data_IF_971757441236
#
_entry.id   IF_971757441236
#
_cell.length_a   1.000
_cell.length_b   1.000
_cell.length_c   1.000
_cell.angle_alpha   90.00
_cell.angle_beta   90.00
_cell.angle_gamma   90.00
#
_symmetry.space_group_name_H-M   'P 1'
#
loop_
_entity.id
_entity.type
_entity.pdbx_description
1 polymer ?
#
# COMPACT_ATOMS: atom_id res chain seq x y z
N UNK A 1 12.59 -23.04 -18.10
CA UNK A 1 14.42 -22.56 -18.00
C UNK A 1 14.53 -21.71 -17.53
N UNK A 2 15.10 -21.73 -16.60
CA UNK A 2 15.52 -21.06 -15.28
C UNK A 2 16.44 -20.03 -15.53
N UNK A 3 15.90 -18.77 -15.63
CA UNK A 3 16.90 -17.84 -14.98
C UNK A 3 17.11 -16.90 -13.70
N UNK A 4 17.04 -17.52 -12.98
CA UNK A 4 18.07 -17.08 -11.92
C UNK A 4 19.28 -16.61 -11.62
N UNK A 5 19.05 -15.46 -11.86
CA UNK A 5 20.67 -14.68 -12.16
C UNK A 5 20.67 -14.43 -10.49
N UNK A 6 21.61 -15.51 -9.60
CA UNK A 6 22.45 -15.25 -8.10
C UNK A 6 23.36 -13.37 -8.56
N UNK A 7 22.62 -12.44 -8.10
CA UNK A 7 23.88 -11.60 -8.12
C UNK A 7 24.42 -11.94 -6.47
N UNK A 8 25.55 -12.23 -6.64
CA UNK A 8 26.38 -12.61 -5.15
C UNK A 8 26.94 -10.82 -4.69
N UNK A 9 26.01 -10.22 -4.14
CA UNK A 9 27.09 -9.34 -2.96
C UNK A 9 28.41 -9.47 -2.53
N UNK A 10 29.51 -9.53 -3.57
CA UNK A 10 30.79 -9.43 -2.31
C UNK A 10 31.00 -8.13 -1.28
N UNK A 11 30.38 -8.00 0.07
CA UNK A 11 31.00 -6.33 0.16
C UNK A 11 30.44 -6.76 1.74
N UNK A 12 30.80 -7.52 2.94
CA UNK A 12 30.20 -7.47 3.98
C UNK A 12 29.70 -7.08 4.59
N UNK A 13 28.23 -5.99 4.31
CA UNK A 13 27.52 -5.31 5.21
C UNK A 13 25.94 -6.28 4.88
N UNK A 14 25.70 -7.33 6.01
CA UNK A 14 24.71 -7.10 5.98
C UNK A 14 23.05 -6.08 5.94
N UNK A 15 22.49 -6.14 5.14
CA UNK A 15 21.15 -5.16 5.22
C UNK A 15 20.78 -4.80 6.36
N UNK A 16 21.23 -3.97 7.23
CA UNK A 16 20.47 -3.54 8.37
C UNK A 16 18.36 -3.35 8.33
N UNK A 17 17.63 -4.31 8.94
CA UNK A 17 16.82 -3.66 9.01
C UNK A 17 15.35 -3.92 7.99
N UNK A 18 14.64 -5.39 8.15
CA UNK A 18 13.21 -5.04 7.42
C UNK A 18 12.28 -4.24 7.64
N UNK A 19 12.72 -3.12 7.55
CA UNK A 19 12.07 -1.90 7.63
C UNK A 19 11.49 -1.48 6.15
N UNK A 20 9.92 -1.95 5.93
CA UNK A 20 9.55 -1.42 4.66
C UNK A 20 10.12 0.03 3.79
N UNK A 21 11.24 -0.43 3.42
CA UNK A 21 12.04 0.30 2.19
C UNK A 21 11.44 -0.07 1.22
N UNK A 22 11.09 0.42 -0.31
CA UNK A 22 10.32 0.17 -0.90
C UNK A 22 11.77 -0.47 -2.15
N UNK A 23 12.56 -1.06 -1.31
CA UNK A 23 13.12 -2.37 -2.22
C UNK A 23 12.39 -3.63 -3.11
N UNK A 24 11.43 -3.73 -2.08
CA UNK A 24 10.43 -4.94 -2.42
C UNK A 24 8.99 -4.63 -2.87
N UNK A 25 8.58 -4.84 -4.11
CA UNK A 25 7.00 -4.20 -4.45
C UNK A 25 6.60 -6.04 -5.31
N UNK A 26 4.99 -5.39 -5.02
CA UNK A 26 4.68 -6.07 -5.94
C UNK A 26 3.96 -5.09 -7.20
N UNK A 27 4.02 -5.73 -8.84
CA UNK A 27 4.21 -4.74 -10.07
C UNK A 27 2.83 -5.69 -10.95
N UNK A 28 1.65 -4.99 -11.33
CA UNK A 28 0.73 -5.84 -12.11
C UNK A 28 1.23 -5.23 -13.27
N UNK A 29 1.39 -6.41 -14.67
CA UNK A 29 1.57 -5.46 -15.72
C UNK A 29 0.09 -5.66 -16.18
N UNK A 30 -0.02 -4.44 -17.07
CA UNK A 30 -1.60 -4.23 -17.02
C UNK A 30 -1.75 -3.85 -18.65
N UNK A 31 0.01 -3.50 -19.43
CA UNK A 31 -0.44 -2.80 -20.46
C UNK A 31 -1.16 -3.99 -21.43
N UNK A 32 -1.77 -3.46 -21.80
CA UNK A 32 -2.74 -4.23 -23.62
C UNK A 32 -3.41 -4.96 -22.72
N UNK A 33 -3.96 -5.49 -21.44
CA UNK A 33 -4.92 -5.95 -20.97
C UNK A 33 -6.06 -5.40 -20.55
N UNK A 34 -7.06 -6.32 -21.23
CA UNK A 34 -8.28 -6.26 -21.16
C UNK A 34 -8.76 -6.50 -19.49
N UNK A 35 -9.81 -5.71 -18.49
CA UNK A 35 -10.43 -6.18 -17.22
C UNK A 35 -10.72 -7.61 -17.38
N UNK A 36 -11.14 -8.39 -17.96
CA UNK A 36 -11.75 -9.74 -17.74
C UNK A 36 -10.33 -10.48 -18.02
N UNK A 37 -9.06 -10.05 -18.10
CA UNK A 37 -8.11 -10.67 -18.44
C UNK A 37 -7.24 -10.98 -17.29
N UNK A 38 -7.01 -9.63 -16.65
CA UNK A 38 -6.63 -9.27 -15.35
C UNK A 38 -7.41 -10.21 -14.18
N UNK A 39 -8.85 -9.91 -14.53
CA UNK A 39 -9.66 -10.67 -13.33
C UNK A 39 -9.52 -12.14 -13.54
N UNK A 40 -9.35 -12.63 -14.78
CA UNK A 40 -8.97 -13.94 -14.82
C UNK A 40 -7.66 -14.61 -14.51
N UNK A 41 -6.52 -13.97 -14.22
CA UNK A 41 -5.60 -14.16 -13.93
C UNK A 41 -5.55 -13.90 -12.09
N UNK A 42 -6.24 -13.37 -11.83
CA UNK A 42 -6.07 -13.33 -10.26
C UNK A 42 -6.09 -14.86 -9.24
N UNK A 43 -5.81 -14.74 -8.17
CA UNK A 43 -6.30 -16.08 -7.63
C UNK A 43 -7.71 -16.40 -7.08
N UNK A 44 -8.27 -17.46 -7.08
CA UNK A 44 -9.18 -17.93 -7.47
C UNK A 44 -10.66 -17.02 -6.06
N UNK A 45 -9.70 -16.98 -5.02
CA UNK A 45 -10.59 -16.58 -3.74
C UNK A 45 -10.55 -15.07 -3.74
N UNK A 46 -9.32 -14.23 -4.58
CA UNK A 46 -9.57 -13.02 -5.02
C UNK A 46 -10.90 -12.53 -5.92
N UNK A 47 -10.70 -13.11 -6.71
CA UNK A 47 -11.94 -12.96 -7.46
C UNK A 47 -13.17 -13.28 -6.96
N UNK A 48 -13.62 -14.47 -6.10
CA UNK A 48 -14.33 -14.49 -4.89
C UNK A 48 -14.49 -13.51 -4.40
N UNK A 49 -13.54 -12.69 -4.07
CA UNK A 49 -13.86 -11.70 -2.30
C UNK A 49 -14.15 -10.61 -2.86
N UNK A 50 -13.96 -10.43 -4.32
CA UNK A 50 -14.23 -9.30 -4.96
C UNK A 50 -15.95 -9.30 -5.45
N UNK A 51 -16.15 -10.08 -6.06
CA UNK A 51 -17.98 -10.55 -6.33
C UNK A 51 -18.53 -10.46 -5.08
N UNK A 52 -17.96 -10.97 -3.80
CA UNK A 52 -18.61 -10.84 -2.52
C UNK A 52 -19.05 -9.67 -2.05
N UNK A 53 -17.92 -8.60 -2.17
CA UNK A 53 -18.07 -7.01 -1.41
C UNK A 53 -19.36 -6.63 -2.36
N UNK A 54 -19.32 -6.75 -3.84
CA UNK A 54 -20.34 -6.44 -4.81
C UNK A 54 -21.42 -6.85 -4.47
N UNK A 55 -21.92 -8.34 -4.34
CA UNK A 55 -22.96 -9.23 -3.93
C UNK A 55 -23.56 -8.29 -2.39
N UNK A 56 -22.55 -7.99 -1.55
CA UNK A 56 -23.08 -7.84 -0.31
C UNK A 56 -23.42 -5.90 -0.17
N UNK A 57 -23.59 -5.97 -1.48
CA UNK A 57 -23.67 -4.17 -1.50
C UNK A 57 -22.48 -3.28 -1.00
N UNK A 58 -21.24 -3.86 -1.27
CA UNK A 58 -20.38 -2.52 -0.74
C UNK A 58 -20.31 -2.11 -2.11
N UNK A 59 -20.39 -0.42 -2.11
CA UNK A 59 -19.93 0.62 -3.09
C UNK A 59 -18.81 1.09 -2.80
N UNK A 60 -18.19 1.53 -4.37
CA UNK A 60 -16.75 2.52 -3.75
C UNK A 60 -17.06 3.52 -5.10
N UNK A 61 -16.70 4.56 -4.23
CA UNK A 61 -16.71 5.89 -5.11
C UNK A 61 -15.69 6.46 -5.03
N UNK A 62 -15.39 7.52 -6.34
CA UNK A 62 -13.52 8.11 -5.91
C UNK A 62 -14.58 9.34 -5.21
N UNK A 63 -13.70 9.81 -4.16
CA UNK A 63 -14.10 11.30 -3.54
C UNK A 63 -13.28 12.48 -3.54
N UNK A 64 -14.20 13.29 -3.23
CA UNK A 64 -12.85 14.52 -3.17
C UNK A 64 -12.63 14.26 -1.60
N UNK A 65 -11.83 15.78 -1.06
CA UNK A 65 -11.41 16.45 0.23
C UNK A 65 -12.54 16.25 1.25
N UNK A 66 -13.77 16.22 1.21
CA UNK A 66 -14.79 16.33 1.98
C UNK A 66 -14.64 14.91 2.32
N UNK A 67 -14.16 14.15 2.31
CA UNK A 67 -13.79 12.39 2.98
C UNK A 67 -12.73 12.37 3.60
N UNK A 68 -12.03 13.05 3.24
CA UNK A 68 -10.37 13.06 3.75
C UNK A 68 -10.73 13.50 5.66
N UNK A 69 -11.27 13.42 6.04
CA UNK A 69 -11.65 13.17 7.73
C UNK A 69 -11.69 12.09 8.00
N UNK A 70 -13.26 10.98 7.31
CA UNK A 70 -13.24 10.00 7.17
C UNK A 70 -12.24 9.00 6.90
N UNK A 71 -11.68 9.42 5.81
CA UNK A 71 -10.60 8.50 5.36
C UNK A 71 -8.89 8.40 6.31
N UNK A 72 -8.87 10.05 7.04
CA UNK A 72 -8.09 10.10 7.87
C UNK A 72 -8.30 8.99 9.51
N UNK A 73 -9.60 8.98 9.45
CA UNK A 73 -10.40 8.31 11.14
C UNK A 73 -9.97 6.59 11.12
N UNK A 74 -10.78 6.16 9.40
CA UNK A 74 -9.96 4.91 8.84
C UNK A 74 -8.30 4.63 8.85
N UNK A 75 -7.86 5.32 8.53
CA UNK A 75 -5.45 5.94 8.62
C UNK A 75 -5.31 5.63 9.88
N UNK A 76 -6.20 6.38 10.81
CA UNK A 76 -5.71 6.17 11.95
C UNK A 76 -6.27 5.20 13.15
N UNK A 77 -7.46 4.00 12.87
CA UNK A 77 -7.70 2.81 13.18
C UNK A 77 -6.90 1.85 12.96
N UNK A 78 -6.60 1.73 11.42
CA UNK A 78 -5.38 0.87 10.64
C UNK A 78 -3.92 1.21 11.26
N UNK A 79 -3.68 2.46 11.32
CA UNK A 79 -2.40 2.75 12.17
C UNK A 79 -2.14 2.05 13.46
N UNK A 80 -3.30 2.57 14.58
CA UNK A 80 -3.31 1.62 15.51
C UNK A 80 -3.40 0.21 15.40
N UNK A 81 -4.01 -0.26 14.93
CA UNK A 81 -3.91 -1.93 15.06
C UNK A 81 -2.90 -2.61 14.54
N UNK A 82 -2.14 -1.61 13.02
CA UNK A 82 -0.79 -2.65 12.14
C UNK A 82 0.15 -1.67 13.30
N UNK A 83 0.10 -1.04 14.04
CA UNK A 83 1.57 -0.35 14.55
C UNK A 83 2.32 0.92 13.35
N UNK A 84 1.67 1.30 12.98
CA UNK A 84 2.37 2.81 12.29
C UNK A 84 1.91 3.96 12.86
N UNK A 85 2.81 4.99 12.61
CA UNK A 85 2.05 6.96 12.75
C UNK A 85 1.54 6.94 11.02
N UNK A 86 0.55 7.57 11.35
CA UNK A 86 -0.36 8.14 10.14
C UNK A 86 0.41 9.09 9.89
N UNK A 87 -0.37 10.26 8.62
CA UNK A 87 -0.15 11.36 8.39
C UNK A 87 -1.28 12.21 8.57
N UNK A 88 -1.55 13.86 8.97
CA UNK A 88 -2.44 14.24 8.96
C UNK A 88 -3.44 14.78 8.18
N UNK A 89 -4.82 14.68 8.40
CA UNK A 89 -5.58 14.72 6.82
C UNK A 89 -5.29 15.93 6.21
N UNK A 90 -4.70 17.58 6.60
CA UNK A 90 -4.11 18.38 6.10
C UNK A 90 -3.09 17.48 4.44
N UNK A 91 -2.33 16.62 4.96
CA UNK A 91 -1.46 15.83 3.75
C UNK A 91 -2.67 15.62 3.37
N UNK A 92 -3.12 14.56 3.18
CA UNK A 92 -3.96 14.32 2.28
C UNK A 92 -4.77 15.10 1.24
N UNK A 93 -5.35 16.36 2.07
CA UNK A 93 -6.16 17.32 1.45
C UNK A 93 -5.01 17.90 0.11
N UNK A 94 -3.56 18.30 0.89
CA UNK A 94 -2.55 18.40 0.21
C UNK A 94 -2.26 17.91 -0.96
N UNK A 95 -2.31 16.55 -1.55
CA UNK A 95 -2.63 15.72 -2.05
C UNK A 95 -2.90 15.91 -3.42
N UNK A 96 -4.83 15.54 -3.25
CA UNK A 96 -5.67 15.65 -3.93
C UNK A 96 -5.98 17.65 -4.19
N UNK A 97 -5.11 18.60 -3.83
CA UNK A 97 -5.28 19.58 -3.91
C UNK A 97 -3.78 19.89 -5.16
N UNK A 98 -2.68 19.34 -5.12
CA UNK A 98 -1.74 19.77 -5.83
C UNK A 98 -1.42 18.17 -6.98
N UNK A 99 -2.14 17.17 -7.12
CA UNK A 99 -1.94 16.31 -8.10
C UNK A 99 -3.15 16.40 -8.73
N UNK A 100 -4.11 17.11 -8.60
CA UNK A 100 -5.77 16.76 -9.37
C UNK A 100 -5.59 16.13 -9.59
N UNK A 101 -5.81 15.65 -11.05
CA UNK A 101 -6.45 14.21 -11.57
C UNK A 101 -5.60 13.15 -11.64
N UNK A 102 -4.48 13.59 -11.49
CA UNK A 102 -3.07 12.21 -10.82
C UNK A 102 -3.44 11.70 -9.66
N UNK A 103 -4.42 11.69 -8.89
CA UNK A 103 -4.74 11.47 -7.19
C UNK A 103 -6.41 11.27 -7.10
N UNK A 104 -6.39 9.90 -6.59
CA UNK A 104 -7.94 9.56 -6.99
C UNK A 104 -7.99 8.90 -5.09
N UNK A 105 -8.73 9.70 -4.42
CA UNK A 105 -9.35 9.10 -3.21
C UNK A 105 -10.36 8.20 -3.81
N UNK A 106 -10.45 6.97 -3.32
CA UNK A 106 -11.55 6.02 -3.36
C UNK A 106 -11.65 5.45 -2.01
N UNK A 107 -13.13 5.62 -1.84
CA UNK A 107 -13.80 4.97 -0.66
C UNK A 107 -14.65 4.08 -0.71
N UNK A 108 -15.04 3.27 0.04
CA UNK A 108 -15.52 1.83 0.11
C UNK A 108 -16.38 1.88 1.13
N UNK A 109 -17.80 2.44 1.08
CA UNK A 109 -19.18 2.09 1.55
C UNK A 109 -19.90 0.70 1.86
N UNK A 110 -20.55 0.74 3.04
CA UNK A 110 -21.49 -0.42 3.25
C UNK A 110 -22.71 -0.55 2.74
N UNK A 111 -23.64 -1.22 3.05
CA UNK A 111 -25.00 -0.88 2.34
C UNK A 111 -25.68 -0.12 3.08
N UNK A 112 -25.07 0.57 4.37
CA UNK A 112 -25.81 1.87 4.81
C UNK A 112 -24.90 3.25 4.49
N UNK A 113 -24.46 2.77 3.40
CA UNK A 113 -23.49 4.17 3.34
C UNK A 113 -22.36 4.68 4.25
N UNK A 114 -22.10 3.86 5.03
CA UNK A 114 -20.82 4.31 6.07
C UNK A 114 -19.55 3.72 5.25
N UNK A 115 -18.77 5.22 5.40
CA UNK A 115 -17.17 5.07 5.13
C UNK A 115 -16.81 3.26 6.15
N UNK A 116 -16.46 2.62 5.30
CA UNK A 116 -15.73 1.13 6.15
C UNK A 116 -13.96 1.17 5.70
N UNK A 117 -13.92 1.49 4.31
CA UNK A 117 -12.82 1.29 4.00
C UNK A 117 -12.48 2.07 2.96
N UNK A 118 -11.01 2.93 2.72
CA UNK A 118 -10.19 4.06 1.50
C UNK A 118 -9.27 3.76 1.07
N UNK A 119 -8.86 3.88 0.13
CA UNK A 119 -7.43 3.98 -0.65
C UNK A 119 -7.22 5.16 -1.30
N UNK A 120 -5.75 5.63 -1.32
CA UNK A 120 -5.53 6.99 -2.12
C UNK A 120 -4.34 6.88 -3.03
N UNK A 121 -4.45 6.66 -4.16
CA UNK A 121 -3.65 5.91 -5.32
C UNK A 121 -3.50 7.11 -6.50
N UNK A 122 -2.20 7.11 -7.24
CA UNK A 122 -1.74 8.28 -8.04
C UNK A 122 -1.35 7.45 -9.15
N UNK A 123 -1.62 8.32 -10.11
CA UNK A 123 -1.12 7.94 -11.66
C UNK A 123 -0.30 9.25 -11.83
N UNK A 124 0.93 8.38 -12.44
CA UNK A 124 1.89 9.23 -12.75
C UNK A 124 2.95 8.60 -13.47
N UNK A 125 3.31 8.93 -15.09
CA UNK A 125 3.99 8.41 -16.34
C UNK A 125 2.70 7.06 -16.80
N UNK A 126 3.51 6.17 -16.89
CA UNK A 126 2.98 4.63 -17.00
C UNK A 126 2.28 3.90 -15.94
N UNK A 127 2.46 4.46 -14.70
CA UNK A 127 1.82 3.60 -13.74
C UNK A 127 0.74 4.56 -12.81
N UNK A 128 -0.01 3.52 -12.57
CA UNK A 128 -0.99 3.93 -10.79
C UNK A 128 0.03 2.81 -10.17
N UNK A 129 0.11 4.18 -9.06
CA UNK A 129 0.55 3.01 -7.53
C UNK A 129 -0.87 3.50 -6.27
N UNK A 130 -0.67 2.27 -5.72
CA UNK A 130 -1.12 2.24 -4.07
C UNK A 130 -0.71 2.85 -3.43
N UNK A 131 -0.77 3.49 -2.80
CA UNK A 131 -0.26 4.70 -2.06
C UNK A 131 -0.41 4.52 -0.78
N UNK A 132 -2.04 4.85 -0.40
CA UNK A 132 -1.96 4.83 1.19
C UNK A 132 -3.76 3.98 1.15
N UNK A 133 -3.68 3.38 2.10
CA UNK A 133 -4.87 2.61 2.25
C UNK A 133 -5.38 2.02 3.70
N UNK A 134 -6.49 2.35 3.94
CA UNK A 134 -6.98 2.19 5.53
C UNK A 134 -8.31 1.04 5.07
N UNK A 135 -8.71 0.45 6.57
CA UNK A 135 -9.99 -0.05 6.74
C UNK A 135 -10.50 -0.38 8.00
N UNK A 136 -11.31 0.08 8.54
CA UNK A 136 -12.24 -0.68 9.56
C UNK A 136 -11.67 -1.58 10.31
N UNK A 137 -12.01 -2.03 11.73
CA UNK A 137 -12.07 -3.02 12.16
C UNK A 137 -13.31 -4.07 12.36
N UNK A 138 -14.20 -2.79 11.81
CA UNK A 138 -15.36 -3.84 11.89
C UNK A 138 -16.12 -3.77 10.28
N UNK A 139 -16.74 -4.27 9.85
CA UNK A 139 -17.04 -5.07 8.74
C UNK A 139 -15.98 -5.69 7.69
N UNK A 140 -14.89 -6.01 7.89
CA UNK A 140 -14.11 -6.81 7.34
C UNK A 140 -14.48 -8.39 6.41
N UNK A 141 -15.36 -8.87 6.69
CA UNK A 141 -15.95 -9.99 5.81
C UNK A 141 -17.13 -9.45 5.11
N UNK A 142 -16.88 -7.90 4.90
CA UNK A 142 -17.56 -7.69 3.34
C UNK A 142 -16.49 -7.15 2.44
N UNK A 143 -15.45 -7.48 2.80
CA UNK A 143 -14.05 -7.82 1.64
C UNK A 143 -13.74 -6.53 0.80
N UNK A 144 -14.21 -4.96 1.78
CA UNK A 144 -13.99 -3.84 0.55
C UNK A 144 -12.72 -3.74 -0.10
N UNK A 145 -11.62 -4.19 0.62
CA UNK A 145 -10.10 -4.02 0.24
C UNK A 145 -9.97 -4.36 -1.06
N UNK A 146 -10.58 -5.89 -1.20
CA UNK A 146 -10.33 -6.76 -2.54
C UNK A 146 -10.82 -5.64 -3.80
N UNK A 147 -12.25 -4.82 -3.66
CA UNK A 147 -13.08 -4.53 -4.60
C UNK A 147 -12.32 -2.68 -4.33
N UNK A 148 -11.84 -2.40 -3.72
CA UNK A 148 -10.79 -0.59 -3.71
C UNK A 148 -9.48 -1.53 -4.61
N UNK A 149 -8.98 -2.27 -4.26
CA UNK A 149 -8.08 -2.67 -5.52
C UNK A 149 -8.39 -3.02 -6.73
N UNK A 150 -9.32 -3.74 -7.11
CA UNK A 150 -10.05 -3.91 -8.26
C UNK A 150 -10.36 -2.59 -8.64
N UNK A 151 -10.84 -1.58 -7.96
CA UNK A 151 -11.06 -0.40 -9.12
C UNK A 151 -9.82 0.53 -9.18
N UNK A 152 -8.82 0.37 -8.47
CA UNK A 152 -7.86 1.02 -8.60
C UNK A 152 -6.37 0.54 -9.99
N UNK A 153 -6.37 -1.19 -10.21
CA UNK A 153 -6.43 -1.78 -11.41
C UNK A 153 -7.60 -0.92 -12.57
N UNK A 154 -8.00 -0.98 -12.38
CA UNK A 154 -9.39 -0.79 -13.48
C UNK A 154 -8.82 0.69 -14.09
N UNK A 155 -8.35 1.59 -12.98
CA UNK A 155 -8.11 2.88 -13.21
C UNK A 155 -6.81 2.88 -14.27
N UNK A 156 -5.75 1.85 -13.31
CA UNK A 156 -4.79 2.06 -14.39
C UNK A 156 -5.03 1.05 -16.08
N UNK A 157 -5.99 0.36 -16.29
CA UNK A 157 -6.44 0.05 -17.58
C UNK A 157 -6.87 1.54 -18.25
N UNK A 158 -7.33 1.61 -17.64
CA UNK A 158 -8.24 3.27 -18.44
C UNK A 158 -7.51 4.29 -19.00
N UNK A 159 -6.52 4.44 -18.08
CA UNK A 159 -5.65 5.37 -18.31
C UNK A 159 -4.25 4.62 -18.87
N UNK A 160 -4.63 3.67 -19.17
CA UNK A 160 -3.51 3.03 -20.62
C UNK A 160 -2.17 2.72 -19.69
N UNK A 161 -2.23 2.77 -18.26
CA UNK A 161 -0.89 2.50 -17.69
C UNK A 161 -0.20 1.00 -18.86
N UNK A 162 1.19 1.18 -18.17
CA UNK A 162 1.90 -0.41 -18.34
C UNK A 162 1.95 -0.80 -16.97
N UNK A 163 1.57 -0.31 -15.71
CA UNK A 163 2.28 -0.58 -14.63
C UNK A 163 0.98 -0.57 -13.74
N UNK A 164 0.13 -2.00 -12.88
CA UNK A 164 -0.11 -1.12 -11.47
C UNK A 164 0.66 -1.26 -10.56
N UNK A 165 1.16 -0.64 -9.51
CA UNK A 165 2.29 -0.91 -8.13
C UNK A 165 1.82 -1.00 -7.38
N UNK A 166 1.57 -2.28 -6.57
CA UNK A 166 1.33 -2.44 -5.04
C UNK A 166 2.29 -1.82 -4.14
N UNK A 167 2.63 -0.94 -4.49
CA UNK A 167 4.12 -0.72 -3.40
C UNK A 167 5.07 -1.63 -2.25
N UNK A 168 5.06 -1.05 -1.46
CA UNK A 168 6.10 -2.31 -0.65
C UNK A 168 5.88 -3.06 0.02
N UNK A 169 6.47 -4.53 0.27
CA UNK A 169 6.32 -5.57 1.01
C UNK A 169 7.47 -5.95 1.33
N UNK A 170 7.49 -7.18 3.12
CA UNK A 170 8.73 -7.39 3.35
C UNK A 170 9.31 -8.17 2.01
N UNK A 171 10.58 -8.02 2.15
CA UNK A 171 11.95 -9.12 1.46
C UNK A 171 11.62 -10.18 2.30
N UNK A 172 11.34 -10.94 3.57
CA UNK A 172 11.59 -11.99 4.58
C UNK A 172 9.62 -12.31 4.20
N UNK A 173 9.56 -13.43 3.67
CA UNK A 173 8.17 -13.70 2.97
C UNK A 173 7.63 -15.12 3.90
N UNK A 174 8.69 -15.30 4.86
CA UNK A 174 8.00 -16.03 5.66
C UNK A 174 7.03 -16.29 6.17
N UNK A 175 6.13 -17.01 6.74
CA UNK A 175 4.96 -16.89 7.04
C UNK A 175 4.76 -17.23 8.66
N UNK A 176 6.17 -16.83 9.43
CA UNK A 176 6.38 -16.00 10.74
C UNK A 176 6.53 -14.87 10.58
N UNK A 177 6.53 -13.96 9.62
CA UNK A 177 6.77 -12.60 9.58
C UNK A 177 5.26 -11.76 9.65
N UNK A 178 5.20 -10.88 10.79
CA UNK A 178 4.06 -10.54 10.47
C UNK A 178 3.45 -9.58 9.42
N UNK A 179 4.36 -9.47 8.20
CA UNK A 179 4.04 -8.77 7.18
C UNK A 179 3.35 -9.71 6.39
N UNK A 180 3.18 -11.28 6.37
CA UNK A 180 3.42 -11.98 5.62
C UNK A 180 1.34 -11.83 5.18
N UNK A 181 0.64 -11.73 6.00
CA UNK A 181 -0.80 -11.07 5.10
C UNK A 181 -0.42 -10.39 4.21
N UNK A 182 -0.08 -8.99 4.48
CA UNK A 182 0.08 -7.76 3.40
C UNK A 182 0.65 -8.69 2.25
N UNK A 183 1.98 -9.84 2.25
CA UNK A 183 2.48 -10.22 0.89
C UNK A 183 1.45 -11.00 0.30
N UNK A 184 0.71 -11.72 1.08
CA UNK A 184 -0.44 -12.69 0.43
C UNK A 184 -1.38 -11.53 -0.41
N UNK A 185 -2.06 -11.09 0.49
CA UNK A 185 -3.22 -10.25 -0.28
C UNK A 185 -2.35 -9.51 -1.56
N UNK A 186 -0.97 -8.94 -1.54
CA UNK A 186 -1.06 -8.34 -2.87
C UNK A 186 -0.66 -9.77 -3.92
N UNK A 187 -0.15 -10.33 -3.42
CA UNK A 187 0.85 -11.68 -4.19
C UNK A 187 -1.00 -12.46 -5.17
N UNK A 188 -1.93 -12.48 -4.55
CA UNK A 188 -3.04 -12.64 -4.92
C UNK A 188 -3.85 -12.12 -6.16
N UNK A 189 -3.42 -10.79 -6.27
CA UNK A 189 -4.01 -10.28 -7.35
C UNK A 189 -2.94 -10.65 -8.91
N UNK A 190 -2.17 -11.58 -8.47
CA UNK A 190 -1.13 -11.23 -9.73
C UNK A 190 -0.33 -10.87 -9.78
N UNK A 191 0.97 -10.44 -10.27
CA UNK A 191 1.91 -9.48 -10.29
C UNK A 191 3.35 -9.95 -9.67
N UNK A 192 4.17 -9.27 -10.32
CA UNK A 192 5.95 -9.71 -10.28
C UNK A 192 6.09 -9.37 -9.16
N UNK A 193 6.47 -10.53 -7.85
CA UNK A 193 7.76 -9.75 -7.12
C UNK A 193 9.01 -9.29 -7.20
N UNK A 194 9.09 -7.83 -7.13
CA UNK A 194 10.33 -6.98 -8.22
C UNK A 194 11.01 -6.57 -6.76
N UNK A 195 12.15 -6.89 -6.84
CA UNK A 195 13.48 -6.37 -6.04
C UNK A 195 14.11 -4.93 -6.67
N UNK A 196 14.06 -4.31 -6.03
CA UNK A 196 15.13 -2.97 -6.61
C UNK A 196 16.30 -2.71 -6.20
N UNK A 197 17.42 -2.08 -6.96
CA UNK A 197 18.49 -2.19 -6.00
C UNK A 197 18.72 -1.65 -4.84
N UNK A 198 17.60 -0.63 -4.13
CA UNK A 198 17.54 -0.28 -2.69
C UNK A 198 17.91 1.61 -3.23
N UNK A 199 18.40 1.50 -2.02
CA UNK A 199 19.21 2.78 -1.52
C UNK A 199 20.61 2.51 -1.50
N UNK A 200 21.15 3.71 -2.18
CA UNK A 200 22.28 3.96 -1.78
C UNK A 200 22.67 5.01 -1.07
N UNK A 201 23.62 5.23 -0.18
CA UNK A 201 24.21 6.65 0.60
C UNK A 201 25.41 6.95 -0.10
N UNK A 202 25.95 8.32 -0.76
CA UNK A 202 27.11 8.79 -0.98
C UNK A 202 27.54 8.76 0.62
N UNK A 203 28.28 8.61 1.64
CA UNK A 203 28.83 9.39 2.62
C UNK A 203 30.01 10.18 3.16
N UNK A 204 29.67 11.78 2.86
CA UNK A 204 30.37 12.77 2.54
C UNK A 204 31.30 12.92 4.02
N UNK A 205 30.30 12.58 4.98
CA UNK A 205 31.10 12.86 6.36
C UNK A 205 30.50 11.50 7.53
N UNK A 206 31.50 10.39 7.53
CA UNK A 206 31.19 9.39 8.11
C UNK A 206 30.87 9.83 9.70
N UNK A 207 31.23 10.45 10.62
CA UNK A 207 30.49 10.73 11.75
C UNK A 207 29.46 11.78 11.74
N UNK A 208 28.86 12.52 10.84
CA UNK A 208 27.60 13.24 10.59
C UNK A 208 26.57 11.95 9.91
N UNK A 209 26.82 11.28 9.08
CA UNK A 209 26.11 10.27 8.47
C UNK A 209 25.81 9.32 10.04
N UNK A 210 26.72 9.00 10.73
CA UNK A 210 26.32 7.79 11.91
C UNK A 210 25.50 8.49 12.89
N UNK A 211 25.84 10.29 13.12
CA UNK A 211 24.79 10.87 14.49
C UNK A 211 22.87 10.97 13.72
N UNK A 212 23.05 11.34 12.20
CA UNK A 212 21.93 11.25 11.98
C UNK A 212 21.22 9.59 11.52
N UNK A 213 21.70 8.67 11.21
CA UNK A 213 21.67 7.23 11.11
C UNK A 213 20.68 6.66 12.64
N UNK A 214 21.64 7.23 13.60
CA UNK A 214 21.14 6.45 15.12
C UNK A 214 20.41 7.48 15.27
N UNK A 215 20.64 8.81 15.67
CA UNK A 215 19.55 9.71 16.18
C UNK A 215 18.02 10.28 15.93
N UNK A 216 18.25 9.62 14.38
CA UNK A 216 16.76 9.45 13.47
C UNK A 216 15.78 8.41 14.19
N UNK A 217 16.96 7.40 14.07
CA UNK A 217 16.21 6.00 14.54
C UNK A 217 15.54 5.59 15.49
N UNK A 218 16.18 6.33 16.75
CA UNK A 218 15.99 6.62 18.39
C UNK A 218 14.41 7.67 18.06
N UNK A 219 14.66 8.81 18.00
CA UNK A 219 13.48 9.54 17.39
C UNK A 219 12.36 8.79 17.23
N UNK A 220 12.11 8.39 15.59
CA UNK A 220 11.52 7.47 15.19
C UNK A 220 10.32 7.10 16.13
N UNK A 221 11.69 5.59 16.60
CA UNK A 221 10.65 4.69 17.55
C UNK A 221 10.32 5.65 19.20
N UNK A 222 10.58 6.66 19.72
CA UNK A 222 10.34 7.63 20.60
C UNK A 222 8.61 8.25 19.64
N UNK A 223 9.15 8.70 19.11
CA UNK A 223 7.84 9.45 18.53
C UNK A 223 6.32 8.16 18.74
N UNK A 224 6.84 7.10 17.69
CA UNK A 224 5.95 6.08 17.47
C UNK A 224 4.79 5.28 18.97
N UNK A 225 5.97 5.24 19.50
CA UNK A 225 5.85 4.62 20.90
C UNK A 225 4.65 6.06 21.65
N UNK A 226 5.03 6.87 21.80
CA UNK A 226 3.94 8.06 22.35
C UNK A 226 2.93 8.44 21.20
N UNK A 227 2.93 8.31 20.04
CA UNK A 227 1.75 8.44 19.22
C UNK A 227 1.00 7.33 19.71
N UNK A 228 1.34 5.57 19.41
CA UNK A 228 0.36 4.90 19.84
C UNK A 228 -0.14 4.89 20.76
N UNK A 229 0.72 5.53 22.54
CA UNK A 229 -0.15 5.59 23.58
C UNK A 229 -0.84 6.33 23.37
N UNK A 230 -0.67 7.60 23.23
CA UNK A 230 -2.37 8.64 22.92
C UNK A 230 -3.16 8.15 21.78
N UNK A 231 -3.30 7.54 21.30
CA UNK A 231 -4.32 6.87 20.22
C UNK A 231 -4.68 5.45 20.48
N UNK A 232 -4.36 4.86 21.98
CA UNK A 232 -4.20 3.42 21.99
C UNK A 232 -6.36 3.58 22.35
N UNK A 233 -7.26 4.47 22.64
CA UNK A 233 -8.39 4.42 22.94
C UNK A 233 -9.88 5.12 21.85
N UNK A 234 -9.08 5.37 20.98
CA UNK A 234 -9.97 5.57 19.58
C UNK A 234 -10.26 4.70 18.47
#
# INVERSE_FOLDING_TARGET
MDSQKKYSNNHGRKPKTDKIRHRYVFRLDVEGKTEDELMAAFHQKWRYNIRLAERKGVTVRICGKEMVPAFSDLMLTTGVRDGFVTRKPEYFSAMLDNLGEHARLYMAFDPNDIPIAGTLAIHYGDKVWYLYGASSNEHRNLMPNYLLQWRMIQWAVETKCRIYDFRGVSGDVSEDNPLYGLFRFKQGFGGDFTEFVGEMDLVLSPAIYWAVEHGTSVFKELRKKVYLIRNRGK
#
